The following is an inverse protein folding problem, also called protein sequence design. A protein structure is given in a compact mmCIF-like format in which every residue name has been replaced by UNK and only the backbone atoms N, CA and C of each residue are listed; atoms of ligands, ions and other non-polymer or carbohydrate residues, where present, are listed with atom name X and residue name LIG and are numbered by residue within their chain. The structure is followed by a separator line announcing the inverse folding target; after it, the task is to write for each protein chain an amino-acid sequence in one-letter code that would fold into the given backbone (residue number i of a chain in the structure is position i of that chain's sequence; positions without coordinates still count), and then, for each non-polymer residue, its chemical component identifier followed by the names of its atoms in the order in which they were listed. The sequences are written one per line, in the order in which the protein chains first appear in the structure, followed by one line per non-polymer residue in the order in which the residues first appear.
data_IF_397312208708
#
_entry.id   IF_397312208708
#
_cell.length_a   1.000
_cell.length_b   1.000
_cell.length_c   1.000
_cell.angle_alpha   90.00
_cell.angle_beta   90.00
_cell.angle_gamma   90.00
#
_symmetry.space_group_name_H-M   'P 1'
#
loop_
_entity.id
_entity.type
_entity.pdbx_description
1 polymer ?
#
# COMPACT_ATOMS: atom_id res chain seq x y z
N UNK A 1 -28.27 14.73 -24.99
CA UNK A 1 -27.22 15.19 -23.54
C UNK A 1 -27.35 14.65 -22.87
N UNK A 2 -26.42 13.44 -22.58
CA UNK A 2 -27.07 13.00 -21.29
C UNK A 2 -25.52 13.36 -20.09
N UNK A 3 -25.81 14.83 -19.25
CA UNK A 3 -25.36 15.54 -18.57
C UNK A 3 -24.96 14.09 -17.62
N UNK A 4 -23.18 14.15 -17.50
CA UNK A 4 -22.45 13.41 -16.90
C UNK A 4 -22.23 14.35 -15.58
N UNK A 5 -23.06 13.85 -14.59
CA UNK A 5 -22.90 13.89 -12.99
C UNK A 5 -22.25 13.53 -12.69
N UNK A 6 -20.61 13.62 -12.29
CA UNK A 6 -19.68 12.98 -11.70
C UNK A 6 -20.07 13.71 -10.22
N UNK A 7 -20.70 12.40 -9.72
CA UNK A 7 -20.78 12.78 -8.32
C UNK A 7 -19.93 13.68 -7.28
N UNK A 8 -20.48 14.90 -6.27
CA UNK A 8 -19.76 15.43 -5.83
C UNK A 8 -18.54 14.52 -5.18
N UNK A 9 -16.77 15.07 -4.81
CA UNK A 9 -15.89 14.41 -4.33
C UNK A 9 -16.49 14.13 -2.78
N UNK A 10 -16.24 12.59 -2.74
CA UNK A 10 -16.48 12.29 -1.37
C UNK A 10 -15.57 13.02 -0.22
N UNK A 11 -15.79 13.59 0.65
CA UNK A 11 -14.81 14.13 1.37
C UNK A 11 -15.15 12.59 2.76
N UNK A 12 -13.98 12.50 1.97
CA UNK A 12 -13.42 10.72 2.86
C UNK A 12 -12.71 10.94 4.28
N UNK A 13 -12.24 12.51 4.56
CA UNK A 13 -11.38 12.84 5.78
C UNK A 13 -12.84 12.89 6.89
N UNK A 14 -13.87 13.17 6.61
CA UNK A 14 -15.01 13.27 7.50
C UNK A 14 -15.38 11.80 7.42
N UNK A 15 -15.35 10.76 7.10
CA UNK A 15 -15.30 9.69 7.39
C UNK A 15 -15.35 8.65 8.87
N UNK A 16 -14.08 9.03 9.43
CA UNK A 16 -13.74 8.11 10.57
C UNK A 16 -14.54 9.33 12.12
N UNK A 17 -14.81 11.07 11.49
CA UNK A 17 -15.22 11.52 12.52
C UNK A 17 -16.66 10.84 12.86
N UNK A 18 -17.64 10.23 11.60
CA UNK A 18 -18.86 10.06 11.58
C UNK A 18 -19.16 8.60 12.10
N UNK A 19 -17.86 8.43 11.77
CA UNK A 19 -18.20 6.71 12.12
C UNK A 19 -18.39 6.27 14.10
N UNK A 20 -19.21 4.79 13.95
CA UNK A 20 -19.82 4.81 15.69
C UNK A 20 -18.81 3.21 16.15
N UNK A 21 -17.70 3.20 14.92
CA UNK A 21 -16.66 1.98 15.26
C UNK A 21 -15.43 2.68 15.95
N UNK A 22 -15.31 2.09 17.41
CA UNK A 22 -14.30 2.72 18.48
C UNK A 22 -12.96 2.85 17.47
N UNK A 23 -12.45 1.89 16.64
CA UNK A 23 -11.01 2.04 15.98
C UNK A 23 -10.87 2.98 15.21
N UNK A 24 -11.74 3.85 14.28
CA UNK A 24 -12.46 4.77 13.58
C UNK A 24 -11.80 6.37 14.51
N UNK A 25 -11.98 6.10 15.95
CA UNK A 25 -11.32 7.34 16.29
C UNK A 25 -10.33 8.12 16.26
N UNK A 26 -9.10 7.18 15.88
CA UNK A 26 -8.04 7.20 15.86
C UNK A 26 -6.95 7.64 14.02
N UNK A 27 -8.08 6.88 13.37
CA UNK A 27 -7.87 6.65 11.81
C UNK A 27 -7.98 8.10 11.44
N UNK A 28 -6.78 8.59 10.74
CA UNK A 28 -6.95 9.69 9.47
C UNK A 28 -7.06 8.79 8.11
N UNK A 29 -8.02 9.32 7.39
CA UNK A 29 -8.46 8.84 6.09
C UNK A 29 -8.05 10.48 5.29
N UNK A 30 -7.30 9.85 4.30
CA UNK A 30 -6.31 10.96 3.23
C UNK A 30 -6.52 10.65 2.15
N UNK A 31 -6.99 11.45 1.01
CA UNK A 31 -6.78 11.61 -0.24
C UNK A 31 -5.52 12.28 -0.53
N UNK A 32 -4.65 11.20 -1.57
CA UNK A 32 -3.14 11.62 -1.67
C UNK A 32 -3.43 12.07 -3.19
N UNK A 33 -4.34 11.65 -3.78
CA UNK A 33 -4.62 11.96 -5.11
C UNK A 33 -5.94 11.80 -5.53
N UNK A 34 -6.82 11.98 -6.66
CA UNK A 34 -7.77 11.65 -7.02
C UNK A 34 -8.18 10.24 -6.78
N UNK A 35 -7.10 9.21 -6.94
CA UNK A 35 -7.87 8.08 -7.58
C UNK A 35 -7.01 7.34 -5.79
N UNK A 36 -5.87 7.61 -5.54
CA UNK A 36 -5.39 7.19 -4.14
C UNK A 36 -5.77 7.70 -2.59
N UNK A 37 -5.68 6.90 -2.16
CA UNK A 37 -6.54 7.16 -0.64
C UNK A 37 -5.77 6.06 0.33
N UNK A 38 -4.83 7.01 1.60
CA UNK A 38 -4.02 6.49 2.83
C UNK A 38 -5.25 6.60 3.88
N UNK A 39 -5.15 5.10 4.64
CA UNK A 39 -5.90 5.00 5.71
C UNK A 39 -4.40 4.87 6.75
N UNK A 40 -4.57 5.99 7.44
CA UNK A 40 -3.27 6.29 8.51
C UNK A 40 -4.06 6.19 10.14
N UNK A 41 -2.96 5.21 10.80
CA UNK A 41 -3.16 4.60 12.40
C UNK A 41 -2.01 4.77 13.46
N UNK A 42 -2.55 4.63 14.52
CA UNK A 42 -1.13 4.87 15.75
C UNK A 42 -0.52 3.38 15.43
N UNK A 43 0.52 3.74 15.42
CA UNK A 43 1.35 1.92 15.65
C UNK A 43 2.46 1.76 16.57
N UNK A 44 2.42 1.12 17.42
CA UNK A 44 3.99 0.94 18.36
C UNK A 44 4.51 -0.18 18.37
N UNK A 45 5.69 -0.48 17.56
CA UNK A 45 6.52 -1.39 17.64
C UNK A 45 7.24 -2.25 19.05
N UNK A 46 7.21 -3.10 19.05
CA UNK A 46 7.46 -3.61 20.42
C UNK A 46 6.85 -3.05 21.76
N UNK A 47 5.56 -2.02 21.41
CA UNK A 47 5.23 -1.29 22.97
C UNK A 47 5.78 0.10 23.02
N UNK A 48 7.27 -0.06 22.66
CA UNK A 48 7.69 1.42 22.72
C UNK A 48 8.39 2.18 21.83
N UNK A 49 8.19 2.21 19.91
CA UNK A 49 8.83 2.42 19.40
C UNK A 49 7.54 3.06 18.39
N UNK A 50 7.28 4.28 18.31
CA UNK A 50 6.14 4.77 17.48
C UNK A 50 6.24 4.99 15.82
N UNK A 51 6.16 4.18 15.09
CA UNK A 51 6.57 4.17 13.72
C UNK A 51 5.23 4.52 12.57
N UNK A 52 3.73 4.08 13.54
CA UNK A 52 2.94 4.53 12.59
C UNK A 52 2.16 3.26 11.58
N UNK A 53 0.84 2.91 11.36
CA UNK A 53 0.47 1.79 10.43
C UNK A 53 -0.28 2.61 9.41
N UNK A 54 -0.16 2.04 7.90
CA UNK A 54 -0.73 2.69 7.03
C UNK A 54 -1.41 1.92 5.52
N UNK A 55 -2.29 1.75 5.65
CA UNK A 55 -2.89 0.43 4.37
C UNK A 55 -3.34 2.14 3.34
N UNK A 56 -3.25 1.31 1.75
CA UNK A 56 -3.90 2.20 0.41
C UNK A 56 -4.67 1.80 -0.21
N UNK A 57 -5.61 2.41 -1.00
CA UNK A 57 -6.05 2.09 -1.59
C UNK A 57 -6.34 2.83 -3.14
N UNK A 58 -6.13 2.19 -4.33
CA UNK A 58 -5.86 2.66 -5.67
C UNK A 58 -7.05 3.12 -6.05
N UNK A 59 -7.83 3.63 -6.94
CA UNK A 59 -8.79 3.00 -7.56
C UNK A 59 -8.20 2.79 -9.15
N UNK A 60 -8.16 1.89 -9.76
CA UNK A 60 -7.58 1.51 -11.24
C UNK A 60 -8.78 1.57 -12.56
N UNK A 61 -8.38 1.86 -13.30
CA UNK A 61 -9.44 1.71 -14.27
C UNK A 61 -9.22 0.41 -15.36
N UNK A 62 -10.72 0.19 -15.31
CA UNK A 62 -11.29 -1.13 -16.02
C UNK A 62 -10.75 -0.51 -17.74
N UNK A 63 -9.68 -1.63 -18.78
CA UNK A 63 -9.50 -1.42 -19.97
C UNK A 63 -10.91 -1.88 -20.56
N UNK A 64 -11.16 -1.38 -21.46
CA UNK A 64 -12.73 -1.61 -22.03
C UNK A 64 -12.53 -3.63 -23.05
N UNK A 65 -13.43 -4.14 -22.45
CA UNK A 65 -13.34 -5.27 -22.99
C UNK A 65 -13.45 -5.08 -24.81
N UNK A 66 -12.66 -5.31 -25.77
CA UNK A 66 -13.24 -5.41 -27.20
C UNK A 66 -13.87 -6.66 -27.43
N UNK A 67 -15.35 -6.08 -27.65
CA UNK A 67 -16.43 -7.21 -28.07
C UNK A 67 -16.21 -7.07 -29.35
N UNK A 68 -16.43 -8.35 -30.38
CA UNK A 68 -15.47 -8.65 -31.37
C UNK A 68 -16.98 -9.13 -31.95
N UNK A 69 -18.64 -8.64 -32.81
CA UNK A 69 -19.35 -9.55 -32.60
C UNK A 69 -19.38 -9.46 -34.74
N UNK A 70 -20.47 -10.15 -35.08
CA UNK A 70 -19.68 -10.87 -36.27
C UNK A 70 -20.43 -9.58 -37.44
N UNK A 71 -21.25 -9.08 -37.05
CA UNK A 71 -22.12 -8.14 -37.83
C UNK A 71 -21.77 -6.81 -36.89
N UNK A 72 -21.11 -5.61 -37.65
CA UNK A 72 -21.07 -4.45 -37.29
C UNK A 72 -20.62 -3.92 -35.70
N UNK A 73 -20.08 -2.80 -35.70
CA UNK A 73 -19.22 -2.26 -34.56
C UNK A 73 -20.56 -0.67 -34.46
N UNK A 74 -21.78 -1.86 -33.21
CA UNK A 74 -22.33 -1.04 -32.57
C UNK A 74 -22.03 -0.44 -31.68
N UNK A 75 -21.96 0.55 -31.12
CA UNK A 75 -21.79 1.57 -29.77
C UNK A 75 -22.57 1.55 -29.04
N UNK A 76 -21.85 0.41 -27.73
CA UNK A 76 -22.05 -0.39 -26.56
C UNK A 76 -22.84 0.70 -26.30
N UNK A 77 -24.05 0.50 -25.41
CA UNK A 77 -24.56 0.92 -24.06
C UNK A 77 -23.44 0.99 -23.18
N UNK A 78 -22.87 1.82 -22.71
CA UNK A 78 -21.39 1.83 -22.02
C UNK A 78 -22.24 1.99 -20.45
N UNK A 79 -22.47 0.86 -19.56
CA UNK A 79 -22.45 0.90 -18.34
C UNK A 79 -20.96 0.82 -18.38
N UNK A 80 -20.77 1.77 -17.86
CA UNK A 80 -19.31 2.73 -17.48
C UNK A 80 -18.46 2.07 -16.89
N UNK A 81 -16.84 1.74 -17.00
CA UNK A 81 -16.17 0.49 -16.70
C UNK A 81 -16.33 1.17 -14.87
N UNK A 82 -17.15 0.09 -14.20
CA UNK A 82 -16.93 0.01 -12.91
C UNK A 82 -15.66 0.33 -12.10
N UNK A 83 -14.91 1.12 -11.76
CA UNK A 83 -13.93 1.54 -11.14
C UNK A 83 -13.66 -0.03 -10.38
N UNK A 84 -12.26 -0.24 -9.98
CA UNK A 84 -12.15 -1.23 -9.53
C UNK A 84 -10.97 -1.11 -8.35
N UNK A 85 -10.77 -1.41 -7.21
CA UNK A 85 -10.12 -1.29 -6.48
C UNK A 85 -9.03 -2.10 -6.11
N UNK A 86 -7.46 -1.86 -6.15
CA UNK A 86 -6.58 -2.46 -5.67
C UNK A 86 -5.83 -2.02 -3.91
N UNK A 87 -6.06 -2.80 -3.05
CA UNK A 87 -5.86 -2.39 -1.38
C UNK A 87 -4.45 -3.13 -1.33
N UNK A 88 -3.68 -2.07 -0.67
CA UNK A 88 -2.23 -2.27 0.43
C UNK A 88 -2.55 -2.82 1.34
N UNK A 89 -2.98 -3.86 1.99
CA UNK A 89 -3.55 -4.10 3.02
C UNK A 89 -2.72 -4.06 4.30
N UNK A 90 -2.61 -3.48 5.35
CA UNK A 90 -1.83 -3.72 6.46
C UNK A 90 -2.45 -3.04 7.58
N UNK A 91 -3.76 -2.41 7.65
CA UNK A 91 -4.10 -1.70 9.07
C UNK A 91 -5.23 -2.49 9.40
N UNK A 92 -6.06 -2.52 10.22
CA UNK A 92 -7.23 -2.98 10.75
C UNK A 92 -8.59 -2.52 9.93
N UNK A 93 -9.53 -3.73 9.19
CA UNK A 93 -10.66 -3.15 8.16
C UNK A 93 -11.59 -2.78 9.21
N UNK A 94 -12.16 -0.80 9.14
CA UNK A 94 -12.79 -0.36 9.71
C UNK A 94 -13.95 -0.24 9.21
N UNK A 95 -15.52 0.58 10.06
CA UNK A 95 -16.07 0.72 9.69
C UNK A 95 -15.93 1.94 8.26
N UNK A 96 -15.32 3.04 9.07
CA UNK A 96 -14.34 4.31 8.05
C UNK A 96 -14.32 3.66 6.69
N UNK A 97 -12.83 3.14 7.39
CA UNK A 97 -12.49 2.16 5.86
C UNK A 97 -13.07 1.48 4.95
N UNK A 98 -14.47 0.93 5.26
CA UNK A 98 -15.27 0.25 4.30
C UNK A 98 -15.66 1.02 3.74
N UNK A 99 -16.36 2.07 4.21
CA UNK A 99 -17.25 3.27 3.63
C UNK A 99 -16.27 3.98 2.48
N UNK A 100 -14.90 4.23 2.91
CA UNK A 100 -14.07 5.08 2.09
C UNK A 100 -13.81 3.89 0.66
N UNK A 101 -13.34 2.73 0.90
CA UNK A 101 -13.29 1.89 -0.40
C UNK A 101 -14.65 1.53 -1.51
N UNK A 102 -15.79 1.60 -0.85
CA UNK A 102 -17.29 1.60 -1.24
C UNK A 102 -17.37 3.19 -1.97
N UNK A 103 -16.67 4.11 -1.99
CA UNK A 103 -16.39 5.36 -2.91
C UNK A 103 -15.70 5.28 -3.82
N UNK A 104 -14.55 4.61 -4.14
CA UNK A 104 -13.67 4.01 -5.23
C UNK A 104 -13.97 3.41 -6.28
N UNK A 105 -14.98 2.05 -5.38
CA UNK A 105 -15.43 0.84 -6.63
C UNK A 105 -14.93 -0.15 -5.95
N UNK A 106 -14.89 -1.41 -6.83
CA UNK A 106 -15.35 -2.89 -6.25
C UNK A 106 -13.95 -3.05 -6.06
N UNK A 107 -13.53 -3.71 -4.65
CA UNK A 107 -12.34 -4.17 -4.35
C UNK A 107 -12.20 -5.33 -5.00
N UNK A 108 -10.93 -5.16 -5.76
CA UNK A 108 -10.44 -6.43 -6.49
C UNK A 108 -9.40 -7.33 -6.06
N UNK A 109 -8.32 -6.84 -5.51
CA UNK A 109 -7.05 -7.53 -5.16
C UNK A 109 -6.95 -6.57 -3.36
N UNK A 110 -6.44 -7.54 -2.83
CA UNK A 110 -6.10 -7.40 -1.59
C UNK A 110 -4.10 -7.55 -1.54
N UNK A 111 -3.57 -6.47 -1.53
CA UNK A 111 -2.27 -7.18 -1.51
C UNK A 111 -1.29 -6.84 0.17
N UNK A 112 -0.87 -7.90 0.56
CA UNK A 112 -0.08 -7.58 1.82
C UNK A 112 1.86 -7.15 1.61
N UNK A 113 2.08 -6.03 2.18
CA UNK A 113 3.18 -5.56 1.26
C UNK A 113 4.51 -6.42 2.07
N UNK A 114 4.39 -7.17 2.85
CA UNK A 114 5.48 -8.35 3.45
C UNK A 114 4.80 -9.35 4.10
N UNK A 115 5.32 -9.41 4.86
CA UNK A 115 5.18 -10.52 6.05
C UNK A 115 4.90 -10.46 7.15
N UNK A 116 5.02 -9.57 7.86
CA UNK A 116 4.61 -8.42 9.10
C UNK A 116 3.42 -7.81 8.45
N UNK A 117 2.97 -7.38 7.61
CA UNK A 117 2.37 -6.25 7.25
C UNK A 117 0.59 -7.06 7.08
N UNK A 118 0.49 -8.26 7.15
CA UNK A 118 -0.53 -9.30 6.65
C UNK A 118 -1.81 -9.48 8.20
N UNK A 119 -0.97 -8.77 9.26
CA UNK A 119 -1.53 -8.76 10.45
C UNK A 119 -3.23 -9.12 10.45
N UNK A 120 -4.27 -8.24 9.99
CA UNK A 120 -5.59 -7.89 9.32
C UNK A 120 -5.99 -8.37 8.23
N UNK A 121 -5.29 -8.56 7.36
CA UNK A 121 -6.05 -9.49 5.86
C UNK A 121 -7.09 -10.76 6.19
N UNK A 122 -7.27 -10.81 7.19
CA UNK A 122 -8.37 -12.10 7.42
C UNK A 122 -9.42 -11.29 7.31
N UNK A 123 -9.66 -9.71 7.96
CA UNK A 123 -10.49 -9.05 7.97
C UNK A 123 -11.17 -8.88 6.53
N UNK A 124 -9.80 -7.70 5.40
CA UNK A 124 -10.50 -7.81 4.11
C UNK A 124 -10.92 -9.37 3.52
N UNK A 125 -10.20 -10.07 3.30
CA UNK A 125 -10.55 -11.71 2.50
C UNK A 125 -12.20 -11.75 3.58
N UNK A 126 -12.64 -11.84 4.50
CA UNK A 126 -13.65 -12.14 4.67
C UNK A 126 -14.82 -10.97 4.95
N UNK A 127 -14.15 -9.80 4.18
CA UNK A 127 -15.49 -8.46 4.18
C UNK A 127 -15.47 -8.69 2.39
N UNK A 128 -14.29 -8.86 1.73
CA UNK A 128 -14.79 -9.23 0.77
C UNK A 128 -13.79 -10.30 -0.41
N UNK A 129 -14.75 -11.17 0.06
CA UNK A 129 -14.47 -12.67 -0.33
C UNK A 129 -14.79 -13.18 -2.07
N UNK A 130 -15.05 -11.94 -2.91
CA UNK A 130 -14.42 -11.94 -4.05
C UNK A 130 -13.27 -11.12 -4.82
N UNK A 131 -12.73 -10.58 -3.73
CA UNK A 131 -11.30 -10.29 -3.86
C UNK A 131 -9.93 -11.41 -4.48
N UNK A 132 -9.05 -10.96 -4.85
CA UNK A 132 -7.49 -12.31 -5.40
C UNK A 132 -6.85 -11.29 -3.90
N UNK A 133 -6.57 -12.34 -2.60
CA UNK A 133 -5.80 -11.97 -2.15
C UNK A 133 -4.12 -12.85 -2.49
N UNK A 134 -3.17 -11.50 -2.47
CA UNK A 134 -2.01 -11.39 -2.91
C UNK A 134 -1.12 -11.24 -1.40
N UNK A 135 -0.20 -12.29 -1.40
CA UNK A 135 1.02 -11.65 -0.73
C UNK A 135 1.99 -12.43 -0.33
N UNK A 136 3.06 -13.23 0.36
CA UNK A 136 4.78 -13.11 0.37
C UNK A 136 4.46 -14.57 0.59
N UNK A 137 5.60 -15.63 0.38
CA UNK A 137 5.69 -16.80 0.41
C UNK A 137 5.53 -17.51 1.98
N UNK A 138 6.18 -16.45 2.70
CA UNK A 138 5.69 -16.89 4.44
C UNK A 138 4.84 -17.42 5.05
N UNK A 139 3.71 -16.78 3.86
CA UNK A 139 1.74 -16.31 4.47
C UNK A 139 1.41 -17.93 4.18
N UNK A 140 1.68 -18.88 3.10
CA UNK A 140 1.39 -20.16 3.03
C UNK A 140 1.64 -21.01 4.43
N UNK A 141 3.20 -21.10 5.59
CA UNK A 141 2.81 -21.33 6.58
C UNK A 141 1.87 -20.34 7.70
N UNK A 142 2.35 -19.46 7.47
CA UNK A 142 2.06 -17.98 8.73
C UNK A 142 0.13 -18.41 8.74
N UNK A 143 -0.61 -18.34 7.49
CA UNK A 143 -1.87 -18.08 7.49
C UNK A 143 -2.85 -19.13 6.16
N UNK A 144 -2.23 -20.38 6.65
CA UNK A 144 -2.75 -21.24 5.84
C UNK A 144 -4.43 -21.68 5.52
N UNK A 145 -4.93 -20.57 6.45
CA UNK A 145 -6.50 -20.51 6.28
C UNK A 145 -7.25 -19.31 4.78
N UNK A 146 -5.84 -18.80 4.20
CA UNK A 146 -6.41 -17.85 3.51
C UNK A 146 -6.35 -18.55 2.00
N UNK A 147 -6.98 -18.42 1.32
CA UNK A 147 -6.79 -19.17 0.03
C UNK A 147 -6.28 -17.38 -1.10
N UNK A 148 -4.82 -17.78 -0.67
CA UNK A 148 -4.35 -16.79 -1.62
C UNK A 148 -4.15 -17.07 -3.38
N UNK A 149 -4.33 -16.18 -3.64
CA UNK A 149 -4.05 -16.24 -5.31
C UNK A 149 -3.03 -16.14 -6.27
N UNK A 150 -2.16 -15.36 -5.09
CA UNK A 150 -1.07 -15.26 -5.53
C UNK A 150 0.01 -15.35 -4.18
N UNK A 151 1.16 -15.78 -4.13
CA UNK A 151 2.54 -15.94 -3.48
C UNK A 151 3.66 -15.45 -4.08
N UNK A 152 4.44 -14.48 -3.45
CA UNK A 152 5.78 -14.16 -4.16
C UNK A 152 6.65 -14.35 -3.33
N UNK A 153 7.97 -15.02 -3.88
CA UNK A 153 9.17 -15.27 -3.10
C UNK A 153 9.80 -16.19 -3.75
N UNK A 154 10.53 -17.28 -3.44
CA UNK A 154 11.51 -18.25 -4.03
C UNK A 154 10.93 -19.14 -4.98
N UNK A 155 10.16 -19.65 -3.90
CA UNK A 155 9.81 -21.19 -4.33
C UNK A 155 7.73 -21.35 -4.63
N UNK A 156 7.78 -20.36 -4.71
CA UNK A 156 6.07 -19.62 -5.12
C UNK A 156 6.09 -19.08 -6.41
N UNK A 157 4.56 -19.31 -7.28
CA UNK A 157 4.34 -18.78 -8.48
C UNK A 157 4.22 -17.35 -8.82
N UNK A 158 3.85 -16.41 -7.57
CA UNK A 158 2.55 -15.42 -7.89
C UNK A 158 3.61 -14.19 -8.72
N UNK A 159 4.72 -14.45 -9.01
CA UNK A 159 5.31 -13.28 -10.03
C UNK A 159 4.90 -13.98 -11.33
N UNK A 160 5.33 -14.91 -12.12
CA UNK A 160 4.86 -15.71 -12.81
C UNK A 160 3.10 -15.18 -13.35
N UNK A 161 2.18 -15.45 -12.37
CA UNK A 161 0.73 -14.93 -12.61
C UNK A 161 0.40 -13.76 -13.43
N UNK A 162 -0.62 -13.61 -14.40
CA UNK A 162 -1.04 -12.41 -14.42
C UNK A 162 -2.58 -12.31 -13.43
N UNK A 163 -2.52 -11.14 -12.62
CA UNK A 163 -4.21 -10.52 -11.66
C UNK A 163 -4.73 -9.59 -12.61
N UNK A 164 -4.39 -9.02 -12.98
CA UNK A 164 -5.41 -7.97 -14.47
C UNK A 164 -4.77 -6.23 -14.09
N UNK A 165 -3.82 -6.30 -12.65
CA UNK A 165 -3.94 -4.80 -12.27
C UNK A 165 -2.63 -4.56 -13.24
N UNK A 166 -1.85 -5.73 -14.00
CA UNK A 166 -0.34 -5.19 -14.41
C UNK A 166 -0.22 -4.12 -15.33
N UNK A 167 -1.21 -3.69 -16.35
CA UNK A 167 -1.42 -2.33 -16.93
C UNK A 167 -1.39 -1.19 -16.25
N UNK A 168 -1.81 -1.19 -15.03
CA UNK A 168 -1.37 -0.15 -13.86
C UNK A 168 -0.56 0.09 -12.64
N UNK A 169 -0.57 -1.34 -12.34
CA UNK A 169 0.54 -1.43 -10.98
C UNK A 169 1.67 -2.75 -11.42
N UNK A 170 2.62 -2.19 -11.25
CA UNK A 170 3.62 -3.75 -11.01
C UNK A 170 3.96 -4.05 -9.47
N UNK A 171 4.12 -5.53 -9.28
CA UNK A 171 4.54 -5.82 -8.00
C UNK A 171 5.90 -6.06 -8.28
N UNK A 172 6.74 -6.00 -7.18
CA UNK A 172 8.05 -6.37 -6.91
C UNK A 172 8.22 -6.94 -5.51
N UNK A 173 8.86 -8.53 -5.72
CA UNK A 173 9.38 -8.53 -4.62
C UNK A 173 10.82 -8.42 -4.15
N UNK A 174 11.20 -8.17 -3.07
CA UNK A 174 12.53 -8.30 -2.13
C UNK A 174 12.36 -9.30 -1.36
N UNK A 175 12.71 -10.24 -1.74
CA UNK A 175 12.85 -11.61 -1.18
C UNK A 175 13.99 -11.90 -0.28
N UNK A 176 15.08 -10.97 -0.47
CA UNK A 176 16.12 -10.39 0.47
C UNK A 176 16.15 -10.27 1.42
N UNK A 177 15.05 -8.75 1.69
CA UNK A 177 14.45 -8.60 2.73
C UNK A 177 13.88 -9.56 3.90
N UNK A 178 14.61 -9.53 4.76
CA UNK A 178 14.03 -10.37 6.24
C UNK A 178 12.68 -10.93 6.68
N UNK A 179 11.66 -9.79 6.23
CA UNK A 179 10.28 -9.76 6.34
C UNK A 179 9.48 -10.58 4.40
N UNK A 180 10.46 -10.55 3.69
CA UNK A 180 9.66 -10.63 2.12
C UNK A 180 9.65 -9.79 2.15
N UNK A 181 9.78 -8.68 1.78
CA UNK A 181 8.83 -7.72 0.61
C UNK A 181 8.15 -7.49 -0.45
N UNK A 182 6.99 -7.03 -0.55
CA UNK A 182 6.41 -6.76 -1.88
C UNK A 182 5.74 -5.69 -2.05
N UNK A 183 6.55 -4.60 -3.03
CA UNK A 183 6.56 -3.75 -2.95
C UNK A 183 5.46 -2.83 -4.18
N UNK A 184 4.59 -2.58 -4.56
CA UNK A 184 3.88 -2.05 -5.48
C UNK A 184 4.25 -0.96 -5.93
N UNK A 185 4.10 -0.51 -7.52
CA UNK A 185 4.18 0.65 -8.24
C UNK A 185 3.15 0.82 -9.34
N UNK A 186 2.28 2.49 -8.68
CA UNK A 186 1.34 2.67 -9.04
C UNK A 186 1.29 3.40 -10.47
N UNK A 187 1.84 3.27 -11.80
CA UNK A 187 2.21 3.97 -12.81
C UNK A 187 1.96 5.15 -13.37
N UNK A 188 0.23 5.29 -13.24
CA UNK A 188 -0.08 6.06 -14.00
C UNK A 188 0.19 7.52 -12.96
N UNK A 189 0.46 6.88 -11.80
CA UNK A 189 0.40 8.47 -10.73
C UNK A 189 2.09 8.83 -10.29
N UNK A 190 3.52 7.51 -10.93
CA UNK A 190 4.33 7.49 -10.41
C UNK A 190 4.76 7.23 -8.93
N UNK A 191 4.00 6.83 -8.53
CA UNK A 191 3.75 6.01 -7.01
C UNK A 191 3.99 4.48 -6.51
N UNK A 192 5.56 4.95 -5.38
CA UNK A 192 5.98 3.78 -5.18
C UNK A 192 5.09 3.48 -3.68
N UNK A 193 4.91 1.96 -2.95
CA UNK A 193 4.32 1.66 -2.43
C UNK A 193 5.16 0.57 -1.49
N UNK A 194 5.37 0.87 -0.40
CA UNK A 194 6.14 -0.02 0.19
C UNK A 194 5.89 -0.55 1.82
N UNK A 195 5.87 -1.50 2.30
CA UNK A 195 6.57 -1.98 3.90
C UNK A 195 7.43 -1.47 4.37
N UNK A 196 8.46 -2.27 4.92
CA UNK A 196 9.39 -1.91 5.63
C UNK A 196 10.72 -1.42 4.73
N UNK A 197 10.89 -1.03 3.82
CA UNK A 197 12.31 -0.96 3.04
C UNK A 197 12.58 0.43 3.16
N UNK A 198 11.59 1.47 3.75
CA UNK A 198 11.87 2.85 4.14
C UNK A 198 11.01 3.08 5.31
N UNK A 199 11.44 3.41 6.25
CA UNK A 199 10.89 4.56 7.03
C UNK A 199 11.23 6.20 6.85
N UNK A 200 9.89 6.60 6.83
CA UNK A 200 9.72 8.12 6.97
C UNK A 200 9.33 8.79 8.37
N UNK A 201 10.13 8.71 9.39
CA UNK A 201 9.46 9.39 10.75
C UNK A 201 9.35 10.41 10.57
N UNK A 202 9.55 11.50 11.33
CA UNK A 202 7.69 11.40 12.11
C UNK A 202 6.75 10.67 11.96
N UNK A 203 6.67 10.17 12.31
CA UNK A 203 4.94 9.68 11.56
C UNK A 203 4.00 10.43 12.13
N UNK A 204 4.19 12.35 11.93
CA UNK A 204 2.93 12.27 11.86
C UNK A 204 1.78 12.60 11.76
N UNK A 205 1.25 12.41 10.50
CA UNK A 205 0.13 11.94 10.04
C UNK A 205 -0.75 10.77 10.91
N UNK A 206 0.23 9.64 11.04
CA UNK A 206 -0.29 8.39 11.67
C UNK A 206 -0.65 8.53 13.13
N UNK A 207 -0.16 9.71 13.83
CA UNK A 207 -0.48 10.08 15.40
C UNK A 207 -1.28 11.44 15.36
N UNK A 208 -1.99 11.95 14.31
CA UNK A 208 -2.68 13.61 14.16
C UNK A 208 -3.98 13.24 14.70
N UNK A 209 -4.71 11.87 14.70
CA UNK A 209 -6.02 11.62 15.56
C UNK A 209 -5.67 10.97 17.38
N UNK A 210 -4.66 10.73 17.44
CA UNK A 210 -4.14 10.10 18.84
C UNK A 210 -3.64 10.77 19.58
N UNK A 211 -4.05 12.61 19.28
CA UNK A 211 -2.75 12.99 20.36
C UNK A 211 -1.90 13.75 20.06
N UNK A 212 -1.23 13.32 18.90
CA UNK A 212 0.08 13.82 18.66
C UNK A 212 1.41 12.33 19.23
N UNK A 213 2.32 12.43 18.72
CA UNK A 213 3.42 11.56 19.35
C UNK A 213 3.44 11.31 21.01
N UNK A 214 3.75 10.42 21.04
CA UNK A 214 4.08 10.49 22.57
C UNK A 214 5.03 11.39 23.43
N UNK A 215 5.36 12.14 24.53
CA UNK A 215 5.99 13.53 24.68
C UNK A 215 7.45 13.05 24.64
N UNK A 216 7.75 12.12 25.45
CA UNK A 216 9.05 11.84 25.44
C UNK A 216 9.52 11.08 23.98
N UNK A 217 9.20 10.41 23.10
CA UNK A 217 9.23 10.27 21.69
C UNK A 217 10.01 11.27 21.41
N UNK A 218 8.94 12.26 21.08
CA UNK A 218 8.83 13.77 20.88
C UNK A 218 10.21 14.47 20.99
N UNK A 219 10.60 14.64 22.45
CA UNK A 219 11.72 14.94 23.03
C UNK A 219 12.86 14.63 22.24
N UNK A 220 13.05 12.94 22.22
CA UNK A 220 14.20 12.57 21.52
C UNK A 220 14.55 12.41 19.89
N UNK A 221 13.68 13.40 19.45
CA UNK A 221 13.60 13.85 18.15
C UNK A 221 12.20 13.32 16.92
N UNK A 222 11.64 12.74 17.95
CA UNK A 222 10.34 12.07 17.16
C UNK A 222 10.80 10.68 16.31
N UNK A 223 11.70 9.91 16.56
CA UNK A 223 12.31 8.85 15.59
C UNK A 223 12.71 9.57 14.16
N UNK A 224 12.99 10.85 14.50
CA UNK A 224 13.91 11.38 12.80
C UNK A 224 14.97 11.00 12.68
N UNK A 225 15.78 10.14 13.35
CA UNK A 225 17.05 9.29 13.22
C UNK A 225 16.55 7.84 12.06
N UNK A 226 15.32 7.37 12.42
CA UNK A 226 14.59 6.34 11.57
C UNK A 226 14.13 6.87 10.10
N UNK A 227 14.29 8.25 9.54
CA UNK A 227 13.96 8.85 8.22
C UNK A 227 15.21 8.44 7.41
N UNK A 228 14.81 8.44 5.78
CA UNK A 228 16.18 8.50 4.95
C UNK A 228 17.24 9.68 5.45
N UNK A 229 18.29 8.94 5.22
CA UNK A 229 19.49 9.49 5.86
C UNK A 229 20.08 9.57 6.94
N UNK A 230 19.28 9.47 7.81
CA UNK A 230 19.33 9.30 9.53
C UNK A 230 20.43 7.57 9.81
N UNK A 231 20.99 7.39 10.59
CA UNK A 231 21.98 6.74 11.22
C UNK A 231 21.67 5.45 11.68
N UNK A 232 20.18 5.84 12.45
CA UNK A 232 19.54 4.41 12.69
C UNK A 232 18.78 3.47 11.99
N UNK A 233 18.06 4.87 10.89
CA UNK A 233 17.85 3.78 9.20
C UNK A 233 18.97 3.06 8.71
N UNK A 234 19.55 4.17 8.34
CA UNK A 234 21.24 3.17 7.93
C UNK A 234 21.62 1.65 8.32
N UNK A 235 21.41 2.12 9.84
CA UNK A 235 22.23 0.42 10.22
C UNK A 235 20.72 -0.27 10.36
N UNK A 236 19.84 -0.58 10.24
CA UNK A 236 18.65 -0.63 9.48
C UNK A 236 18.22 -1.70 8.43
N UNK A 237 18.76 -0.80 7.57
CA UNK A 237 18.61 -0.96 5.72
C UNK A 237 20.24 -2.11 5.65
N UNK A 238 20.89 -1.99 6.47
CA UNK A 238 22.18 -2.62 6.32
C UNK A 238 22.07 -4.13 7.08
N UNK A 239 20.59 -4.00 8.03
CA UNK A 239 20.79 -5.59 8.54
C UNK A 239 19.87 -6.07 8.12
N UNK A 240 18.39 -5.60 7.15
CA UNK A 240 17.60 -6.62 6.84
C UNK A 240 17.74 -7.64 6.11
N UNK A 241 19.17 -7.53 5.48
CA UNK A 241 19.50 -8.76 4.77
C UNK A 241 20.72 -9.26 4.53
N UNK A 242 21.27 -10.33 4.95
CA UNK A 242 22.21 -11.22 4.62
C UNK A 242 23.05 -11.39 3.04
N UNK A 243 22.00 -11.09 2.49
CA UNK A 243 22.41 -11.79 0.46
C UNK A 243 22.06 -10.03 0.27
N UNK A 244 23.70 -9.45 -0.13
CA UNK A 244 23.19 -8.28 -1.03
C UNK A 244 23.55 -8.31 -2.42
N UNK A 245 23.50 -9.09 -2.85
CA UNK A 245 23.86 -9.38 -4.27
C UNK A 245 21.97 -9.85 -4.43
N UNK A 246 21.15 -10.47 -3.93
CA UNK A 246 20.04 -10.81 -4.29
C UNK A 246 19.15 -9.59 -4.02
N UNK A 247 19.29 -9.22 -3.33
CA UNK A 247 19.05 -7.28 -2.72
C UNK A 247 19.20 -6.91 -4.01
N UNK A 248 20.13 -6.23 -4.07
CA UNK A 248 20.66 -5.16 -5.62
C UNK A 248 20.02 -5.79 -6.93
N UNK A 249 20.06 -7.48 -7.13
CA UNK A 249 18.98 -7.49 -8.12
C UNK A 249 17.53 -7.35 -8.24
N UNK A 250 17.17 -7.42 -6.99
CA UNK A 250 15.53 -7.18 -6.97
C UNK A 250 15.36 -5.73 -6.39
N UNK A 251 16.30 -5.10 -6.30
CA UNK A 251 16.10 -3.79 -6.03
C UNK A 251 16.29 -3.09 -7.70
N UNK A 252 16.88 -3.12 -8.72
CA UNK A 252 17.30 -3.00 -9.73
C UNK A 252 15.30 -2.73 -10.57
N UNK A 253 14.59 -3.91 -10.83
CA UNK A 253 13.73 -3.08 -11.11
C UNK A 253 12.68 -1.97 -10.61
N UNK A 254 12.67 -1.91 -9.67
CA UNK A 254 12.28 -0.83 -8.74
C UNK A 254 12.72 0.89 -8.79
N UNK A 255 14.21 0.53 -8.93
CA UNK A 255 15.18 1.53 -9.59
C UNK A 255 15.09 1.79 -10.81
N UNK A 256 14.37 0.88 -11.52
CA UNK A 256 14.49 1.28 -12.88
C UNK A 256 12.82 1.63 -13.48
N UNK A 257 12.24 1.97 -12.29
CA UNK A 257 10.80 2.12 -12.62
C UNK A 257 10.60 3.58 -12.74
N UNK A 258 9.55 4.31 -13.58
CA UNK A 258 9.47 5.46 -13.03
C UNK A 258 8.23 6.09 -11.84
N UNK A 259 9.26 6.71 -11.13
CA UNK A 259 8.00 7.09 -9.66
C UNK A 259 9.22 8.27 -9.03
N UNK A 260 8.44 8.81 -8.12
CA UNK A 260 8.56 9.79 -7.73
C UNK A 260 8.09 10.20 -6.12
N UNK A 261 6.40 9.76 -5.86
CA UNK A 261 5.92 9.65 -4.84
C UNK A 261 6.33 8.11 -4.19
N UNK A 262 6.13 8.27 -2.55
CA UNK A 262 6.40 7.29 -1.48
C UNK A 262 5.81 6.87 -0.81
N UNK A 263 4.55 6.15 -0.50
CA UNK A 263 3.78 5.68 0.41
C UNK A 263 4.50 4.80 1.37
N UNK A 264 5.30 4.74 2.41
CA UNK A 264 5.61 3.67 3.41
C UNK A 264 4.19 3.63 4.21
N UNK A 265 4.53 2.20 4.61
CA UNK A 265 3.70 1.80 6.00
C UNK A 265 4.38 2.51 7.13
N UNK A 266 5.16 3.07 7.01
CA UNK A 266 5.53 3.27 8.39
C UNK A 266 6.66 5.09 8.26
N UNK A 267 5.56 5.73 8.96
CA UNK A 267 5.90 7.43 8.63
C UNK A 267 4.74 8.19 7.64
N UNK A 268 5.57 9.40 7.78
CA UNK A 268 4.95 10.34 7.13
C UNK A 268 5.04 10.25 5.08
N UNK A 269 4.19 10.46 4.38
CA UNK A 269 4.16 10.16 2.64
C UNK A 269 5.26 11.43 2.09
N UNK A 270 6.29 10.80 0.91
CA UNK A 270 6.66 11.47 0.82
C UNK A 270 6.49 11.77 -0.66
N UNK A 271 5.76 13.06 -0.53
CA UNK A 271 4.77 13.72 -2.00
C UNK A 271 5.95 14.01 -3.26
N UNK A 272 6.98 14.07 -3.32
CA UNK A 272 7.88 14.41 -4.18
C UNK A 272 9.50 14.15 -3.91
N UNK A 273 10.48 14.31 -4.77
CA UNK A 273 11.48 13.50 -4.21
C UNK A 273 12.19 12.12 -4.03
N UNK A 274 11.20 11.29 -3.86
CA UNK A 274 11.30 9.87 -3.57
C UNK A 274 12.70 9.15 -3.90
N UNK A 275 12.91 9.18 -5.33
CA UNK A 275 13.87 8.57 -5.79
C UNK A 275 15.43 9.30 -4.88
N UNK A 276 15.13 10.37 -4.10
CA UNK A 276 15.98 11.16 -3.62
C UNK A 276 16.38 10.54 -2.60
N UNK A 277 14.89 10.48 -1.43
CA UNK A 277 15.20 9.81 -0.66
C UNK A 277 15.81 8.61 -0.07
N UNK A 278 14.63 7.75 -0.95
CA UNK A 278 14.95 5.97 -1.30
C UNK A 278 16.32 6.17 -1.66
N UNK A 279 17.11 6.78 -2.50
CA UNK A 279 18.58 6.36 -2.49
C UNK A 279 19.34 6.91 -1.25
N UNK A 280 19.06 7.98 -0.31
CA UNK A 280 19.69 7.68 0.83
C UNK A 280 19.95 6.41 1.55
N UNK A 281 18.83 5.61 1.17
CA UNK A 281 18.80 4.43 1.95
C UNK A 281 19.67 3.48 0.90
N UNK A 282 18.78 3.05 -0.19
CA UNK A 282 19.20 2.23 -0.86
C UNK A 282 20.54 2.55 -2.32
N UNK A 283 21.05 3.80 -2.07
CA UNK A 283 21.40 3.84 -3.47
C UNK A 283 22.82 3.34 -3.65
N UNK A 284 23.30 2.81 -2.35
CA UNK A 284 25.07 2.14 -2.52
C UNK A 284 24.47 0.62 -3.39
N UNK A 285 23.44 -0.09 -2.76
CA UNK A 285 23.25 -1.09 -4.22
C UNK A 285 22.56 -0.70 -5.06
N UNK A 286 21.68 0.13 -5.78
CA UNK A 286 21.66 0.60 -6.75
C UNK A 286 22.44 0.10 -8.03
#
# INVERSE_FOLDING_TARGET
MSTNTTSPPVDVASLPVKSNDPRDQQLVIRQVTPDIITFSVPFTRSGFLPIGGRSTAIRLFRPSKPIITQNAIQPHPQSAPSDVVFVYASHPLTAATKEALNTLGEVKWLVTPDGEHGMYIQEYVDHFPGAQAIGVERYKEQKPGIQWAGLFGPNVDGETKKYGFEPQISLHQVSAHINHELTAIHHPSGTLLEGDMLFNLPPTEQYSRAGGLPTLFKFFGGGGSLSPGGKVHAGMANGVTKNKDLLKKELAPINAAKWDRIIPCHGDVIETEGKVQWNKVWGKLS
#
